data_IF_291945191035
#
_entry.id   IF_291945191035
#
_cell.length_a   1.000
_cell.length_b   1.000
_cell.length_c   1.000
_cell.angle_alpha   90.00
_cell.angle_beta   90.00
_cell.angle_gamma   90.00
#
_symmetry.space_group_name_H-M   'P 1'
#
loop_
_entity.id
_entity.type
_entity.pdbx_description
1 polymer ?
#
# COMPACT_ATOMS: atom_id res chain seq x y z
N UNK A 1 22.50 -16.96 -4.38
CA UNK A 1 20.74 -16.38 -4.60
C UNK A 1 20.63 -14.87 -4.76
N UNK A 2 20.17 -14.71 -5.49
CA UNK A 2 20.06 -12.83 -5.71
C UNK A 2 18.64 -13.05 -5.13
N UNK A 3 18.76 -11.63 -4.11
CA UNK A 3 17.07 -11.74 -3.53
C UNK A 3 16.12 -10.62 -4.66
N UNK A 4 15.07 -10.89 -4.69
CA UNK A 4 14.30 -10.87 -5.43
C UNK A 4 13.63 -9.09 -5.08
N UNK A 5 13.30 -8.14 -6.32
CA UNK A 5 12.84 -7.19 -5.84
C UNK A 5 11.51 -6.88 -5.28
N UNK A 6 10.65 -7.88 -5.34
CA UNK A 6 9.47 -8.58 -4.13
C UNK A 6 9.85 -8.31 -2.46
N UNK A 7 11.39 -9.25 -2.39
CA UNK A 7 12.29 -9.40 -1.03
C UNK A 7 11.82 -7.68 -0.61
N UNK A 8 12.79 -7.45 -1.42
CA UNK A 8 13.50 -5.76 -1.04
C UNK A 8 12.18 -5.30 -0.70
N UNK A 9 11.13 -5.22 -1.13
CA UNK A 9 10.01 -4.28 -1.51
C UNK A 9 9.46 -4.37 0.07
N UNK A 10 9.60 -5.90 0.39
CA UNK A 10 8.52 -6.05 1.60
C UNK A 10 9.95 -5.68 3.05
N UNK A 11 10.89 -5.63 2.84
CA UNK A 11 12.08 -5.30 3.76
C UNK A 11 11.50 -3.70 3.70
N UNK A 12 11.49 -3.08 2.73
CA UNK A 12 11.74 -1.70 2.70
C UNK A 12 10.29 -1.04 3.54
N UNK A 13 9.29 -2.17 2.83
CA UNK A 13 7.86 -1.54 3.74
C UNK A 13 7.99 -1.52 5.32
N UNK A 14 8.55 -2.87 5.89
CA UNK A 14 8.49 -3.30 7.17
C UNK A 14 8.88 -2.03 8.15
N UNK A 15 10.34 -1.39 7.56
CA UNK A 15 10.50 -0.12 7.90
C UNK A 15 9.85 1.20 8.31
N UNK A 16 8.93 0.97 7.47
CA UNK A 16 7.81 2.66 7.50
C UNK A 16 6.66 2.29 8.69
N UNK A 17 6.88 1.16 9.07
CA UNK A 17 5.64 0.91 10.35
C UNK A 17 6.01 1.46 11.55
N UNK A 18 4.61 2.34 11.77
CA UNK A 18 4.90 3.25 12.51
C UNK A 18 4.79 5.18 12.02
N UNK A 19 5.19 4.91 11.18
CA UNK A 19 5.78 6.09 10.58
C UNK A 19 3.98 6.79 9.95
N UNK A 20 3.98 8.48 10.03
CA UNK A 20 2.46 9.15 10.42
C UNK A 20 2.18 8.81 8.86
N UNK A 21 0.40 8.52 8.78
CA UNK A 21 -0.21 8.69 7.63
C UNK A 21 -0.63 10.42 7.50
N UNK A 22 0.07 11.00 6.24
CA UNK A 22 -0.11 12.53 5.83
C UNK A 22 -1.27 12.46 4.62
N UNK A 23 -2.42 13.43 4.48
CA UNK A 23 -2.87 13.21 3.40
C UNK A 23 -2.43 13.59 1.94
N UNK A 24 -2.04 13.14 0.67
CA UNK A 24 -1.48 13.86 -0.06
C UNK A 24 0.07 13.97 0.04
N UNK A 25 0.56 12.69 1.13
CA UNK A 25 1.77 12.87 1.44
C UNK A 25 2.53 11.82 0.86
N UNK A 26 3.82 11.64 0.36
CA UNK A 26 4.93 11.19 -0.08
C UNK A 26 5.97 10.66 -0.09
N UNK A 27 6.28 11.33 1.26
CA UNK A 27 7.73 11.16 1.96
C UNK A 27 7.63 10.77 3.23
N UNK A 28 9.33 10.52 3.56
CA UNK A 28 9.42 9.82 5.07
C UNK A 28 9.02 11.00 6.06
N UNK A 29 9.62 12.51 5.74
CA UNK A 29 9.38 13.34 6.27
C UNK A 29 7.73 13.88 6.62
N UNK A 30 7.54 14.02 5.51
CA UNK A 30 5.94 14.39 5.98
C UNK A 30 5.30 13.76 6.50
N UNK A 31 5.16 12.64 6.09
CA UNK A 31 4.65 11.17 6.21
C UNK A 31 4.12 10.91 4.66
N UNK A 32 2.95 9.57 5.19
CA UNK A 32 2.44 9.05 3.52
C UNK A 32 0.95 8.72 3.83
N UNK A 33 0.05 9.33 2.44
CA UNK A 33 -1.06 8.57 2.69
C UNK A 33 -1.08 6.79 2.24
N UNK A 34 -2.18 6.39 1.76
CA UNK A 34 -1.84 4.65 1.16
C UNK A 34 -1.61 4.88 -0.22
N UNK A 35 -1.60 5.37 -0.91
CA UNK A 35 -1.38 5.55 -2.20
C UNK A 35 0.31 5.43 -2.02
N UNK A 36 0.57 6.89 -1.63
CA UNK A 36 1.57 7.90 -1.38
C UNK A 36 2.72 6.62 -1.06
N UNK A 37 2.57 5.72 0.01
CA UNK A 37 3.56 4.79 0.79
C UNK A 37 3.91 3.23 -0.47
N UNK A 38 2.82 2.69 -0.95
CA UNK A 38 2.75 1.71 -1.78
C UNK A 38 3.90 2.28 -3.02
N UNK A 39 3.62 3.43 -3.50
CA UNK A 39 4.14 4.10 -4.63
C UNK A 39 5.61 4.14 -4.55
N UNK A 40 5.84 4.86 -3.73
CA UNK A 40 6.94 5.01 -2.82
C UNK A 40 7.93 3.54 -2.45
N UNK A 41 7.59 2.49 -2.31
CA UNK A 41 7.86 1.02 -1.94
C UNK A 41 8.35 0.41 -3.71
N UNK A 42 7.74 0.74 -4.28
CA UNK A 42 7.58 0.16 -5.99
C UNK A 42 8.64 1.08 -6.51
N UNK A 43 8.55 2.27 -6.42
CA UNK A 43 9.91 3.03 -6.52
C UNK A 43 11.48 2.98 -6.42
N UNK A 44 11.22 2.26 -4.85
CA UNK A 44 12.82 2.14 -4.53
C UNK A 44 13.69 1.13 -4.94
N UNK A 45 12.40 0.14 -5.53
CA UNK A 45 12.82 -1.29 -5.95
C UNK A 45 12.75 -1.19 -7.64
N UNK A 46 12.52 -0.37 -7.91
CA UNK A 46 12.14 0.10 -9.90
C UNK A 46 11.05 -0.52 -10.29
N UNK A 47 10.11 -0.65 -9.96
CA UNK A 47 9.12 -1.56 -10.41
C UNK A 47 8.30 0.13 -10.91
N UNK A 48 8.61 1.11 -10.41
CA UNK A 48 7.10 2.40 -10.72
C UNK A 48 8.69 3.26 -11.28
N UNK A 49 8.65 4.33 -11.96
CA UNK A 49 9.47 5.60 -12.33
C UNK A 49 9.53 6.17 -11.10
N UNK A 50 10.57 7.14 -10.95
CA UNK A 50 10.38 8.28 -9.66
C UNK A 50 9.68 9.17 -9.62
N UNK A 51 9.01 9.43 -10.63
CA UNK A 51 8.10 10.77 -11.14
C UNK A 51 6.71 10.29 -10.97
N UNK A 52 6.17 9.02 -11.19
CA UNK A 52 5.13 8.44 -10.92
C UNK A 52 4.37 8.74 -9.52
N UNK A 53 3.06 9.57 -9.87
CA UNK A 53 2.23 9.66 -8.98
C UNK A 53 0.66 9.23 -9.11
N UNK A 54 0.43 8.88 -8.10
CA UNK A 54 -1.30 8.51 -8.44
C UNK A 54 -2.27 8.34 -7.18
N UNK A 55 -3.57 7.91 -7.35
CA UNK A 55 -4.20 7.39 -6.24
C UNK A 55 -4.16 6.01 -6.31
N UNK A 56 -4.96 5.82 -5.06
CA UNK A 56 -4.95 4.05 -4.75
C UNK A 56 -6.07 3.57 -6.47
N UNK A 57 -7.26 4.46 -6.79
CA UNK A 57 -8.11 4.12 -8.05
C UNK A 57 -7.00 3.68 -9.30
N UNK A 58 -6.01 4.76 -8.95
CA UNK A 58 -4.75 5.20 -9.87
C UNK A 58 -4.19 3.57 -10.36
N UNK A 59 -3.59 3.32 -9.54
CA UNK A 59 -2.34 2.33 -8.91
C UNK A 59 -3.17 0.99 -9.33
N UNK A 60 -4.62 0.55 -9.21
CA UNK A 60 -5.43 -0.47 -9.39
C UNK A 60 -5.83 0.12 -11.00
N UNK A 61 -6.14 0.72 -11.49
CA UNK A 61 -6.64 0.35 -12.67
C UNK A 61 -5.00 0.50 -13.86
N UNK A 62 -4.06 0.68 -13.27
CA UNK A 62 -2.11 0.34 -13.89
C UNK A 62 -2.45 -1.41 -13.36
N UNK A 63 -2.33 -1.77 -12.90
CA UNK A 63 -2.01 -3.18 -12.14
C UNK A 63 -3.36 -4.31 -12.35
N UNK A 64 -4.66 -3.61 -12.81
CA UNK A 64 -5.76 -5.03 -12.48
C UNK A 64 -5.70 -5.74 -14.26
N UNK A 65 -4.98 -5.78 -14.88
CA UNK A 65 -4.47 -6.88 -15.11
C UNK A 65 -4.04 -7.96 -15.10
N UNK A 66 -3.13 -8.24 -14.07
CA UNK A 66 -2.44 -8.84 -13.05
C UNK A 66 -3.41 -9.09 -11.79
N UNK A 67 -4.56 -9.46 -11.50
CA UNK A 67 -5.61 -9.97 -11.01
C UNK A 67 -4.98 -11.30 -10.49
N UNK A 68 -5.35 -11.54 -9.01
CA UNK A 68 -4.44 -12.71 -7.95
C UNK A 68 -5.86 -13.55 -7.48
N UNK A 69 -6.05 -14.41 -7.94
CA UNK A 69 -7.24 -15.38 -7.62
C UNK A 69 -6.66 -15.65 -5.80
N UNK A 70 -7.66 -15.84 -4.77
CA UNK A 70 -7.81 -16.11 -3.44
C UNK A 70 -6.95 -16.95 -3.30
N UNK A 71 -6.43 -18.03 -3.47
CA UNK A 71 -5.84 -19.32 -3.61
C UNK A 71 -4.22 -18.82 -4.29
N UNK A 72 -4.13 -18.00 -4.85
CA UNK A 72 -2.32 -17.29 -5.01
C UNK A 72 -2.37 -16.12 -4.42
N UNK A 73 -2.75 -15.64 -3.26
CA UNK A 73 -2.20 -14.37 -3.04
C UNK A 73 -1.12 -14.79 -2.24
N UNK A 74 0.18 -13.75 -2.50
CA UNK A 74 1.06 -13.79 -1.56
C UNK A 74 1.73 -12.85 -1.34
N UNK A 75 2.78 -12.55 -0.18
CA UNK A 75 3.49 -11.29 -0.28
C UNK A 75 3.82 -10.22 -1.25
N UNK A 76 3.87 -9.31 -1.26
CA UNK A 76 4.37 -8.49 -2.07
C UNK A 76 3.18 -7.88 -2.98
N UNK A 77 1.85 -9.21 -3.09
CA UNK A 77 0.48 -8.59 -3.66
C UNK A 77 -0.03 -6.84 -3.32
N UNK A 78 -0.23 -6.26 -3.96
CA UNK A 78 -1.69 -5.56 -3.72
C UNK A 78 -3.16 -5.66 -3.23
N UNK A 79 -3.38 -5.15 -2.64
CA UNK A 79 -4.79 -5.57 -2.08
C UNK A 79 -5.29 -3.83 -1.82
N UNK A 80 -6.45 -3.88 -2.73
CA UNK A 80 -7.44 -3.00 -3.11
C UNK A 80 -8.79 -2.76 -2.61
N UNK A 81 -9.39 -1.84 -1.66
CA UNK A 81 -10.56 -1.71 -1.20
C UNK A 81 -11.49 -0.78 -1.89
N UNK A 82 -12.78 -1.49 -2.15
CA UNK A 82 -13.81 -0.86 -3.23
C UNK A 82 -14.54 -0.16 -2.59
N UNK A 83 -15.49 1.14 -2.68
CA UNK A 83 -16.37 1.30 -2.66
C UNK A 83 -16.92 1.96 -3.83
N UNK A 84 -18.26 2.06 -4.01
CA UNK A 84 -18.84 2.69 -5.48
C UNK A 84 -17.76 2.72 -6.60
N UNK A 85 -17.11 1.62 -6.68
CA UNK A 85 -17.02 0.72 -7.73
C UNK A 85 -15.48 1.28 -8.08
N UNK A 86 -15.37 2.14 -7.21
CA UNK A 86 -13.77 2.66 -7.35
C UNK A 86 -12.62 2.33 -5.88
N UNK A 87 -11.27 1.96 -6.42
CA UNK A 87 -10.55 1.44 -5.08
C UNK A 87 -10.28 2.77 -4.09
N UNK A 88 -10.49 2.70 -3.17
CA UNK A 88 -10.49 3.80 -2.37
C UNK A 88 -9.25 3.83 -1.39
N UNK A 89 -8.89 2.14 -1.03
CA UNK A 89 -7.46 1.82 -0.20
C UNK A 89 -6.57 1.16 -1.02
N UNK A 90 -5.56 1.12 -0.41
CA UNK A 90 -4.60 0.19 -1.03
C UNK A 90 -3.76 -0.17 0.23
N UNK A 91 -3.15 -1.23 0.18
CA UNK A 91 -1.90 -1.80 0.92
C UNK A 91 -1.21 -3.26 0.37
N UNK A 92 0.06 -3.52 0.91
CA UNK A 92 0.61 -4.60 0.34
C UNK A 92 0.48 -5.99 1.57
N UNK A 93 -0.08 -6.98 0.83
CA UNK A 93 0.10 -8.00 1.34
C UNK A 93 1.46 -8.20 2.23
N UNK A 94 1.66 -8.56 3.31
CA UNK A 94 3.39 -9.03 3.46
C UNK A 94 3.24 -10.39 4.50
N UNK A 95 3.05 -10.62 5.15
CA UNK A 95 2.85 -12.24 5.44
C UNK A 95 1.37 -12.74 5.12
N UNK A 96 1.63 -14.16 5.30
CA UNK A 96 -0.16 -14.92 5.42
C UNK A 96 -0.97 -14.45 5.98
N UNK A 97 -2.00 -13.78 5.52
CA UNK A 97 -3.09 -13.00 6.20
C UNK A 97 -3.30 -11.50 6.72
N UNK A 98 -1.80 -11.14 6.42
CA UNK A 98 -1.58 -9.64 7.14
C UNK A 98 -1.09 -8.90 5.99
N UNK A 99 -1.25 -7.55 6.08
CA UNK A 99 -1.20 -6.75 5.40
C UNK A 99 -0.57 -5.35 6.09
N UNK A 100 0.24 -4.37 5.18
CA UNK A 100 0.43 -3.46 5.46
C UNK A 100 0.53 -2.21 4.98
N UNK A 101 0.41 -0.70 5.21
CA UNK A 101 -0.14 0.00 4.81
C UNK A 101 -0.27 1.47 5.75
N UNK A 102 -0.68 2.73 4.91
CA UNK A 102 -0.75 3.77 5.68
C UNK A 102 -2.01 3.71 5.74
N UNK A 103 -2.80 4.18 7.31
CA UNK A 103 -4.17 3.64 7.31
C UNK A 103 -5.08 4.45 8.71
N UNK A 104 -5.95 4.63 8.66
CA UNK A 104 -6.59 5.21 9.64
C UNK A 104 -6.87 7.04 9.59
N UNK A 105 -6.45 7.45 8.05
CA UNK A 105 -6.33 8.73 8.04
C UNK A 105 -7.63 9.07 6.82
N UNK A 106 -7.56 10.16 6.73
CA UNK A 106 -8.50 11.07 5.79
C UNK A 106 -7.94 11.98 4.87
N UNK A 107 -9.18 12.75 4.23
CA UNK A 107 -8.45 14.07 3.59
C UNK A 107 -7.91 15.44 4.75
N UNK A 108 -8.60 15.06 6.16
CA UNK A 108 -8.14 15.83 7.07
C UNK A 108 -7.41 15.78 7.88
N UNK A 109 -6.38 14.42 7.73
CA UNK A 109 -5.23 14.20 8.74
C UNK A 109 -3.66 14.67 7.68
N UNK A 110 -3.66 15.96 7.85
CA UNK A 110 -2.58 16.83 7.25
C UNK A 110 -1.23 17.04 8.22
N UNK A 111 -1.39 16.72 9.34
CA UNK A 111 -0.54 17.13 10.75
C UNK A 111 -0.28 16.16 11.57
N UNK A 112 1.23 15.80 12.61
CA UNK A 112 1.23 15.11 13.13
C UNK A 112 0.51 14.65 14.44
N UNK A 113 -0.29 16.22 14.43
CA UNK A 113 -1.49 16.10 15.72
C UNK A 113 -2.69 15.57 15.19
N UNK A 114 -2.91 15.83 13.98
CA UNK A 114 -3.90 14.95 13.84
C UNK A 114 -3.84 13.47 13.24
N UNK A 115 -3.01 13.08 12.71
CA UNK A 115 -2.26 11.50 12.33
C UNK A 115 -2.31 11.14 13.89
N UNK A 116 -2.12 11.75 15.19
CA UNK A 116 -2.08 11.13 16.37
C UNK A 116 -3.88 10.55 17.38
N UNK A 117 -4.61 12.19 16.77
CA UNK A 117 -6.20 12.14 16.75
C UNK A 117 -6.94 11.37 16.17
N UNK A 118 -6.39 10.90 14.65
CA UNK A 118 -6.86 9.70 14.09
C UNK A 118 -6.71 8.24 13.93
N UNK A 119 -5.27 8.37 14.65
CA UNK A 119 -4.64 6.84 15.37
C UNK A 119 -4.32 6.28 13.65
N UNK A 120 -3.51 7.52 12.82
CA UNK A 120 -3.51 7.57 11.61
C UNK A 120 -1.86 7.19 11.00
N UNK A 121 -1.48 6.13 11.12
CA UNK A 121 -0.20 5.36 10.72
C UNK A 121 0.04 4.54 9.75
N UNK A 122 1.28 3.94 9.33
CA UNK A 122 1.55 3.33 8.68
C UNK A 122 1.78 1.62 9.53
N UNK A 123 0.55 0.98 9.40
CA UNK A 123 -0.16 -0.18 10.34
C UNK A 123 -0.15 -1.73 9.86
N UNK A 124 0.31 -2.71 10.53
CA UNK A 124 0.10 -4.20 10.14
C UNK A 124 -1.47 -4.08 10.72
N UNK A 125 -2.01 -5.28 9.46
CA UNK A 125 -3.71 -5.48 9.85
C UNK A 125 -3.86 -6.87 9.55
N UNK A 126 -4.96 -7.51 10.08
CA UNK A 126 -5.54 -8.37 9.33
C UNK A 126 -6.25 -8.20 7.52
N UNK A 127 -5.89 -9.21 7.22
CA UNK A 127 -6.31 -9.39 5.39
C UNK A 127 -7.44 -8.52 5.41
N UNK A 128 -8.83 -9.07 6.34
CA UNK A 128 -10.29 -8.79 6.17
C UNK A 128 -10.17 -7.59 7.49
N UNK A 129 -9.63 -7.19 7.58
CA UNK A 129 -10.14 -5.79 8.55
C UNK A 129 -10.47 -4.63 8.44
N UNK A 130 -10.70 -4.13 6.68
CA UNK A 130 -11.73 -3.37 5.81
C UNK A 130 -12.57 -3.77 5.03
N UNK A 131 -12.97 -4.93 5.35
CA UNK A 131 -14.13 -5.33 4.45
C UNK A 131 -13.83 -6.51 3.93
N UNK A 132 -14.37 -7.46 3.02
CA UNK A 132 -14.65 -8.26 1.93
C UNK A 132 -14.29 -7.64 0.36
N UNK A 133 -15.24 -6.16 0.43
CA UNK A 133 -15.20 -5.37 -1.02
C UNK A 133 -13.77 -5.14 -1.35
N UNK A 134 -12.90 -5.92 -1.81
CA UNK A 134 -11.68 -5.70 -2.63
C UNK A 134 -10.76 -6.99 -3.45
N UNK A 135 -9.89 -6.41 -4.08
CA UNK A 135 -9.17 -6.88 -5.17
C UNK A 135 -7.74 -7.49 -5.00
N UNK A 136 -7.10 -8.35 -5.33
CA UNK A 136 -5.97 -8.48 -5.20
C UNK A 136 -5.42 -8.27 -6.63
N UNK A 137 -3.51 -7.61 -6.84
CA UNK A 137 -3.11 -7.49 -7.99
C UNK A 137 -1.71 -7.63 -7.70
N UNK A 138 -0.51 -8.10 -8.56
CA UNK A 138 0.64 -8.48 -8.07
C UNK A 138 1.27 -7.39 -9.24
N UNK A 139 2.45 -6.34 -8.67
CA UNK A 139 3.23 -5.47 -9.48
C UNK A 139 4.10 -6.14 -9.60
N UNK A 140 4.97 -7.33 -9.35
CA UNK A 140 6.17 -8.16 -9.39
C UNK A 140 6.08 -8.99 -10.89
N UNK A 141 5.15 -9.18 -11.55
CA UNK A 141 5.04 -10.45 -12.31
C UNK A 141 5.95 -11.82 -11.62
N UNK A 142 6.82 -12.10 -12.30
CA UNK A 142 7.32 -13.48 -12.25
C UNK A 142 7.97 -13.25 -11.00
N UNK A 143 8.73 -12.38 -10.41
CA UNK A 143 9.55 -11.98 -9.17
C UNK A 143 8.87 -12.49 -7.58
#
# INVERSE_FOLDING_TARGET
MAITRRELALEYLWHWLGIQYSYGGDSAVEGWDCSGLIIEVLQSVGILPHQYDNTAHGLYLKYKDNLVEADNIRPGNLIFWFRNGKARHVMMIYKHGYVIGACGGGSDTKTTKDAIRDNAFVKMRPIGYDGDSYKVCDPFGDE
#
